data_IF_454783222708
#
_entry.id   IF_454783222708
#
_cell.length_a   1.000
_cell.length_b   1.000
_cell.length_c   1.000
_cell.angle_alpha   90.00
_cell.angle_beta   90.00
_cell.angle_gamma   90.00
#
_symmetry.space_group_name_H-M   'P 1'
#
loop_
_entity.id
_entity.type
_entity.pdbx_description
1 polymer ?
2 non-polymer ?
3 non-polymer ?
4 non-polymer ?
5 non-polymer ?
6 water ?
#
# COMPACT_ATOMS: atom_id res chain seq x y z
N UNK A 16 20.29 -9.28 -3.36
CA UNK A 16 20.15 -9.35 -4.81
C UNK A 16 18.80 -8.77 -5.24
N UNK A 17 18.58 -7.48 -4.96
CA UNK A 17 17.35 -6.78 -5.34
C UNK A 17 17.36 -6.54 -6.85
N UNK A 18 16.16 -6.39 -7.41
CA UNK A 18 15.94 -6.12 -8.84
C UNK A 18 15.07 -4.86 -8.91
N UNK A 19 15.58 -3.76 -8.35
CA UNK A 19 14.88 -2.47 -8.30
C UNK A 19 14.56 -1.93 -9.70
N UNK A 20 13.29 -1.59 -9.94
CA UNK A 20 12.88 -1.01 -11.23
C UNK A 20 12.93 0.49 -11.01
N UNK A 21 13.76 1.22 -11.79
CA UNK A 21 14.11 2.64 -11.57
C UNK A 21 13.09 3.68 -12.03
N UNK A 22 12.08 3.31 -12.81
CA UNK A 22 11.03 4.27 -13.15
C UNK A 22 9.81 3.51 -13.63
N UNK A 23 8.75 4.23 -14.01
CA UNK A 23 7.53 3.59 -14.48
C UNK A 23 7.71 2.95 -15.85
N UNK A 24 8.61 3.48 -16.69
CA UNK A 24 8.84 2.86 -17.99
C UNK A 24 9.42 1.49 -17.81
N UNK A 25 10.38 1.31 -16.89
CA UNK A 25 10.99 -0.02 -16.66
C UNK A 25 9.93 -0.97 -16.10
N UNK A 26 9.11 -0.49 -15.16
CA UNK A 26 8.05 -1.31 -14.56
C UNK A 26 7.11 -1.81 -15.66
N UNK A 27 6.66 -0.90 -16.53
CA UNK A 27 5.76 -1.25 -17.63
C UNK A 27 6.40 -2.20 -18.65
N UNK A 28 7.71 -2.06 -18.93
CA UNK A 28 8.42 -2.95 -19.87
C UNK A 28 8.48 -4.38 -19.27
N UNK A 29 8.64 -4.49 -17.95
CA UNK A 29 8.65 -5.80 -17.32
C UNK A 29 7.23 -6.41 -17.33
N UNK A 30 6.19 -5.63 -17.05
CA UNK A 30 4.81 -6.16 -17.12
C UNK A 30 4.51 -6.63 -18.56
N UNK A 31 4.92 -5.84 -19.58
CA UNK A 31 4.69 -6.17 -20.99
C UNK A 31 5.38 -7.49 -21.36
N UNK A 32 6.61 -7.73 -20.88
CA UNK A 32 7.33 -8.99 -21.13
C UNK A 32 6.56 -10.21 -20.57
N UNK A 33 5.82 -10.02 -19.44
CA UNK A 33 5.00 -11.08 -18.85
C UNK A 33 3.52 -10.99 -19.30
N UNK A 34 3.21 -10.21 -20.37
CA UNK A 34 1.88 -10.05 -20.93
C UNK A 34 0.88 -9.62 -19.84
N UNK A 35 1.30 -8.68 -18.99
CA UNK A 35 0.49 -8.24 -17.85
C UNK A 35 0.08 -6.77 -17.97
N UNK A 36 0.19 -6.22 -19.18
CA UNK A 36 -0.27 -4.86 -19.45
C UNK A 36 -0.89 -4.86 -20.83
N UNK A 37 -2.01 -4.15 -20.99
CA UNK A 37 -2.76 -4.08 -22.23
C UNK A 37 -2.95 -2.63 -22.62
N UNK A 38 -2.77 -2.30 -23.90
CA UNK A 38 -2.94 -0.93 -24.37
C UNK A 38 -4.31 -0.79 -24.95
N UNK A 39 -5.00 0.30 -24.62
CA UNK A 39 -6.33 0.58 -25.13
C UNK A 39 -6.15 1.82 -26.00
N UNK A 40 -6.26 1.65 -27.33
CA UNK A 40 -6.12 2.76 -28.29
C UNK A 40 -7.40 3.51 -28.56
N UNK A 41 -8.57 2.92 -28.26
CA UNK A 41 -9.86 3.60 -28.45
C UNK A 41 -10.01 4.73 -27.42
N UNK A 42 -10.76 5.80 -27.71
CA UNK A 42 -10.92 6.88 -26.71
C UNK A 42 -11.68 6.41 -25.46
N UNK A 43 -11.19 6.76 -24.28
CA UNK A 43 -11.82 6.42 -23.00
C UNK A 43 -12.10 7.73 -22.28
N UNK A 44 -13.30 7.89 -21.77
CA UNK A 44 -13.65 9.10 -21.06
C UNK A 44 -13.14 9.13 -19.60
N UNK A 45 -12.31 10.11 -19.15
CA UNK A 45 -11.97 10.18 -17.72
C UNK A 45 -13.20 10.40 -16.82
N UNK A 46 -14.33 10.88 -17.40
CA UNK A 46 -15.59 11.00 -16.69
C UNK A 46 -16.17 9.58 -16.62
N UNK A 47 -15.91 8.90 -15.49
CA UNK A 47 -16.44 7.58 -15.15
C UNK A 47 -15.91 6.37 -15.91
N UNK A 48 -15.60 6.45 -17.21
CA UNK A 48 -15.17 5.25 -17.94
C UNK A 48 -13.81 4.79 -17.51
N UNK A 49 -12.85 5.70 -17.27
CA UNK A 49 -11.49 5.25 -16.85
C UNK A 49 -11.58 4.52 -15.51
N UNK A 50 -12.34 5.08 -14.58
CA UNK A 50 -12.55 4.45 -13.27
C UNK A 50 -13.25 3.10 -13.39
N UNK A 51 -14.26 3.01 -14.25
CA UNK A 51 -15.01 1.76 -14.48
C UNK A 51 -14.08 0.72 -15.13
N UNK A 52 -13.21 1.16 -16.09
CA UNK A 52 -12.21 0.29 -16.72
C UNK A 52 -11.25 -0.26 -15.66
N UNK A 53 -10.86 0.58 -14.70
CA UNK A 53 -9.98 0.11 -13.61
C UNK A 53 -10.69 -0.93 -12.71
N UNK A 54 -11.97 -0.70 -12.36
CA UNK A 54 -12.75 -1.65 -11.56
C UNK A 54 -12.96 -2.99 -12.27
N UNK A 55 -13.26 -2.96 -13.57
CA UNK A 55 -13.42 -4.19 -14.32
C UNK A 55 -12.10 -4.98 -14.23
N UNK A 56 -10.98 -4.28 -14.44
CA UNK A 56 -9.64 -4.91 -14.40
C UNK A 56 -9.34 -5.53 -13.05
N UNK A 57 -9.57 -4.80 -11.96
CA UNK A 57 -9.30 -5.39 -10.63
C UNK A 57 -10.13 -6.63 -10.41
N UNK A 58 -11.42 -6.50 -10.67
CA UNK A 58 -12.39 -7.54 -10.31
C UNK A 58 -12.32 -8.78 -11.20
N UNK A 59 -11.82 -8.63 -12.40
CA UNK A 59 -11.67 -9.79 -13.30
C UNK A 59 -10.22 -10.25 -13.37
N UNK A 60 -9.33 -9.64 -12.55
CA UNK A 60 -7.91 -9.95 -12.54
C UNK A 60 -7.34 -9.80 -13.95
N UNK A 61 -7.63 -8.68 -14.57
CA UNK A 61 -7.13 -8.40 -15.91
C UNK A 61 -5.75 -7.79 -15.92
N UNK A 62 -5.13 -7.66 -17.11
CA UNK A 62 -3.83 -6.97 -17.19
C UNK A 62 -3.95 -5.48 -16.79
N UNK A 63 -2.87 -4.84 -16.32
CA UNK A 63 -2.94 -3.38 -16.07
C UNK A 63 -3.30 -2.72 -17.41
N UNK A 64 -3.99 -1.56 -17.40
CA UNK A 64 -4.40 -0.90 -18.66
C UNK A 64 -3.65 0.36 -18.89
N UNK A 65 -3.19 0.58 -20.11
CA UNK A 65 -2.59 1.83 -20.52
C UNK A 65 -3.65 2.47 -21.40
N UNK A 66 -4.31 3.54 -20.90
CA UNK A 66 -5.37 4.21 -21.64
C UNK A 66 -4.64 5.25 -22.48
N UNK A 67 -4.43 4.94 -23.77
CA UNK A 67 -3.64 5.81 -24.67
C UNK A 67 -4.35 7.04 -25.18
N UNK A 68 -5.68 7.06 -25.13
CA UNK A 68 -6.43 8.17 -25.71
C UNK A 68 -7.59 8.56 -24.81
N UNK A 69 -7.52 9.75 -24.20
CA UNK A 69 -8.56 10.19 -23.27
C UNK A 69 -9.38 11.35 -23.78
N UNK A 70 -10.71 11.27 -23.64
CA UNK A 70 -11.59 12.36 -24.07
C UNK A 70 -11.15 13.68 -23.42
N UNK A 71 -11.05 14.75 -24.23
CA UNK A 71 -10.68 16.08 -23.73
C UNK A 71 -9.21 16.45 -23.91
N UNK A 72 -8.29 15.52 -23.61
CA UNK A 72 -6.85 15.76 -23.74
C UNK A 72 -6.19 14.85 -24.79
N UNK A 73 -6.96 13.97 -25.43
CA UNK A 73 -6.45 13.10 -26.49
C UNK A 73 -5.33 12.17 -26.06
N UNK A 74 -4.26 12.11 -26.85
CA UNK A 74 -3.13 11.25 -26.57
C UNK A 74 -2.00 11.95 -25.79
N UNK A 75 -2.21 13.19 -25.32
CA UNK A 75 -1.17 13.92 -24.59
C UNK A 75 -0.66 13.17 -23.36
N UNK A 76 -1.56 12.86 -22.45
CA UNK A 76 -1.22 12.22 -21.18
C UNK A 76 -1.96 10.91 -21.03
N UNK A 77 -1.22 9.80 -20.91
CA UNK A 77 -1.82 8.50 -20.80
C UNK A 77 -2.19 8.26 -19.35
N UNK A 78 -3.05 7.28 -19.13
CA UNK A 78 -3.46 6.91 -17.77
C UNK A 78 -3.14 5.45 -17.61
N UNK A 79 -2.54 5.08 -16.47
CA UNK A 79 -2.25 3.68 -16.15
C UNK A 79 -3.26 3.25 -15.07
N UNK A 80 -4.12 2.25 -15.37
CA UNK A 80 -5.12 1.74 -14.41
C UNK A 80 -4.63 0.39 -13.87
N UNK A 81 -4.97 0.14 -12.61
CA UNK A 81 -4.56 -1.05 -11.86
C UNK A 81 -3.04 -1.24 -11.84
N UNK A 82 -2.29 -0.18 -11.44
CA UNK A 82 -0.80 -0.28 -11.42
C UNK A 82 -0.29 -1.40 -10.54
N UNK A 83 -1.01 -1.73 -9.46
CA UNK A 83 -0.61 -2.84 -8.62
C UNK A 83 -1.84 -3.65 -8.23
N UNK A 84 -2.70 -3.91 -9.20
CA UNK A 84 -3.80 -4.83 -9.02
C UNK A 84 -3.28 -6.27 -9.00
N UNK A 85 -4.15 -7.27 -8.77
CA UNK A 85 -3.71 -8.67 -8.85
C UNK A 85 -3.26 -8.96 -10.28
N UNK A 86 -2.18 -9.73 -10.43
CA UNK A 86 -1.56 -9.96 -11.75
C UNK A 86 -2.21 -11.08 -12.54
N UNK A 87 -2.08 -11.05 -13.89
CA UNK A 87 -2.52 -12.17 -14.73
C UNK A 87 -1.41 -13.24 -14.85
N UNK A 88 -0.22 -12.99 -14.33
CA UNK A 88 0.90 -13.92 -14.53
C UNK A 88 0.53 -15.28 -13.92
N UNK A 89 0.49 -16.38 -14.72
CA UNK A 89 0.07 -17.68 -14.16
C UNK A 89 0.82 -18.08 -12.90
N UNK A 90 0.07 -18.42 -11.86
CA UNK A 90 0.59 -18.81 -10.56
C UNK A 90 1.19 -17.68 -9.75
N UNK A 91 1.16 -16.40 -10.25
CA UNK A 91 1.79 -15.28 -9.54
C UNK A 91 0.86 -14.10 -9.38
N UNK A 92 -0.25 -14.24 -8.63
CA UNK A 92 -1.16 -13.09 -8.44
C UNK A 92 -0.51 -11.84 -7.79
N UNK A 93 0.56 -12.01 -6.97
CA UNK A 93 1.20 -10.84 -6.31
C UNK A 93 2.33 -10.25 -7.15
N UNK A 94 2.48 -10.67 -8.40
CA UNK A 94 3.61 -10.24 -9.22
C UNK A 94 3.75 -8.73 -9.36
N UNK A 95 2.64 -7.96 -9.45
CA UNK A 95 2.81 -6.49 -9.57
C UNK A 95 3.41 -5.90 -8.29
N UNK A 96 3.00 -6.44 -7.13
CA UNK A 96 3.52 -5.99 -5.85
C UNK A 96 5.00 -6.41 -5.77
N UNK A 97 5.29 -7.69 -6.07
CA UNK A 97 6.64 -8.20 -6.00
C UNK A 97 7.58 -7.37 -6.86
N UNK A 98 7.20 -7.11 -8.11
CA UNK A 98 8.08 -6.35 -9.03
C UNK A 98 8.25 -4.91 -8.59
N UNK A 99 7.18 -4.32 -8.02
CA UNK A 99 7.20 -2.95 -7.50
C UNK A 99 8.24 -2.82 -6.36
N UNK A 100 8.41 -3.91 -5.58
CA UNK A 100 9.34 -3.98 -4.45
C UNK A 100 10.65 -4.68 -4.76
N UNK A 101 11.00 -4.74 -6.04
CA UNK A 101 12.28 -5.27 -6.53
C UNK A 101 12.54 -6.73 -6.28
N UNK A 102 11.50 -7.55 -6.22
CA UNK A 102 11.60 -8.97 -5.94
C UNK A 102 11.24 -9.77 -7.15
N UNK A 103 11.50 -11.06 -7.09
CA UNK A 103 11.18 -11.94 -8.21
C UNK A 103 9.68 -11.91 -8.45
N UNK A 104 9.29 -12.04 -9.72
CA UNK A 104 7.90 -12.06 -10.14
C UNK A 104 7.07 -13.09 -9.31
N UNK A 105 7.68 -14.19 -8.88
CA UNK A 105 6.99 -15.22 -8.09
C UNK A 105 7.25 -15.12 -6.56
N UNK A 106 7.69 -13.97 -6.03
CA UNK A 106 7.91 -13.84 -4.58
C UNK A 106 6.59 -14.07 -3.86
N UNK A 107 6.63 -14.83 -2.74
CA UNK A 107 5.43 -15.14 -1.98
C UNK A 107 5.01 -13.97 -1.09
N UNK A 108 3.77 -14.04 -0.59
CA UNK A 108 3.25 -13.04 0.35
C UNK A 108 4.23 -12.88 1.51
N UNK A 109 4.69 -14.00 2.06
CA UNK A 109 5.60 -13.96 3.20
C UNK A 109 6.96 -13.34 2.85
N UNK A 110 7.52 -13.66 1.68
CA UNK A 110 8.80 -13.04 1.29
C UNK A 110 8.62 -11.54 1.13
N UNK A 111 7.46 -11.09 0.63
CA UNK A 111 7.25 -9.65 0.47
C UNK A 111 7.22 -8.94 1.83
N UNK A 112 6.35 -9.36 2.75
CA UNK A 112 6.26 -8.65 4.03
C UNK A 112 7.53 -8.79 4.84
N UNK A 113 8.21 -9.95 4.73
CA UNK A 113 9.46 -10.19 5.45
C UNK A 113 10.57 -9.28 4.92
N UNK A 114 10.61 -9.01 3.60
CA UNK A 114 11.63 -8.11 3.02
C UNK A 114 11.42 -6.70 3.52
N UNK A 115 10.14 -6.24 3.59
CA UNK A 115 9.84 -4.92 4.09
C UNK A 115 10.15 -4.83 5.58
N UNK A 116 9.76 -5.85 6.36
CA UNK A 116 10.03 -5.78 7.82
C UNK A 116 11.52 -5.85 8.09
N UNK A 117 12.29 -6.61 7.30
CA UNK A 117 13.75 -6.69 7.49
C UNK A 117 14.40 -5.34 7.30
N UNK A 118 13.92 -4.52 6.32
CA UNK A 118 14.48 -3.18 6.08
C UNK A 118 14.25 -2.22 7.26
N UNK A 119 13.20 -2.44 8.08
CA UNK A 119 12.94 -1.60 9.28
C UNK A 119 14.04 -1.73 10.33
N UNK A 120 14.88 -2.79 10.26
CA UNK A 120 15.98 -3.01 11.21
C UNK A 120 17.30 -2.45 10.68
N UNK A 121 17.31 -1.82 9.50
CA UNK A 121 18.52 -1.31 8.87
C UNK A 121 18.57 0.22 8.96
N UNK A 122 19.76 0.77 8.91
CA UNK A 122 19.98 2.21 9.01
C UNK A 122 19.46 2.89 7.75
N UNK A 123 18.83 4.08 7.83
CA UNK A 123 18.37 4.76 6.60
C UNK A 123 19.53 5.16 5.69
N UNK A 124 19.30 5.16 4.37
CA UNK A 124 20.29 5.52 3.38
C UNK A 124 19.89 6.88 2.84
N UNK A 125 20.72 7.91 3.04
CA UNK A 125 20.39 9.26 2.57
C UNK A 125 20.29 9.29 1.05
N UNK A 126 19.34 10.07 0.48
CA UNK A 126 19.27 10.15 -0.98
C UNK A 126 20.42 10.97 -1.57
N UNK A 127 20.51 11.02 -2.91
CA UNK A 127 21.54 11.80 -3.62
C UNK A 127 20.81 12.80 -4.52
N UNK A 128 21.33 14.02 -4.65
CA UNK A 128 20.71 15.06 -5.46
C UNK A 128 21.35 15.10 -6.86
N UNK A 129 20.57 14.81 -7.92
CA UNK A 129 21.05 14.86 -9.30
C UNK A 129 20.70 16.23 -9.89
N UNK A 130 21.51 16.71 -10.85
CA UNK A 130 21.29 18.02 -11.47
C UNK A 130 20.09 18.04 -12.41
N UNK A 131 19.85 16.95 -13.16
CA UNK A 131 18.75 16.88 -14.11
C UNK A 131 18.00 15.55 -14.06
N UNK A 132 16.73 15.56 -14.52
CA UNK A 132 15.88 14.36 -14.53
C UNK A 132 14.84 14.42 -15.66
N UNK A 133 14.42 13.29 -16.25
CA UNK A 133 13.37 13.35 -17.29
C UNK A 133 12.06 14.03 -16.86
N UNK A 134 11.68 13.98 -15.56
CA UNK A 134 10.47 14.62 -15.05
C UNK A 134 10.44 16.15 -15.21
N UNK A 135 11.57 16.78 -15.65
CA UNK A 135 11.65 18.21 -15.89
C UNK A 135 11.99 18.54 -17.35
N UNK A 136 11.81 17.57 -18.29
CA UNK A 136 12.02 17.81 -19.73
C UNK A 136 11.06 18.89 -20.23
N UNK A 137 9.84 18.94 -19.67
CA UNK A 137 8.83 19.94 -20.01
C UNK A 137 8.47 20.66 -18.72
N UNK A 138 8.50 21.99 -18.73
CA UNK A 138 8.23 22.82 -17.56
C UNK A 138 7.11 23.83 -17.88
N UNK A 139 6.07 23.88 -17.06
CA UNK A 139 4.97 24.83 -17.21
C UNK A 139 5.00 25.72 -15.98
N UNK A 140 5.08 27.05 -16.19
CA UNK A 140 5.16 28.05 -15.13
C UNK A 140 4.04 29.08 -15.25
N UNK A 141 3.68 29.68 -14.12
CA UNK A 141 2.65 30.72 -14.06
C UNK A 141 1.28 30.29 -14.55
N UNK A 142 0.75 31.00 -15.55
CA UNK A 142 -0.57 30.71 -16.12
C UNK A 142 -0.56 29.44 -16.98
N UNK A 143 0.61 29.00 -17.46
CA UNK A 143 0.72 27.76 -18.24
C UNK A 143 0.57 26.53 -17.33
N UNK A 144 1.03 26.65 -16.06
CA UNK A 144 0.88 25.58 -15.06
C UNK A 144 -0.60 25.49 -14.68
N UNK A 145 -1.37 24.84 -15.53
CA UNK A 145 -2.82 24.70 -15.36
C UNK A 145 -3.19 23.24 -15.50
N UNK A 146 -3.89 22.69 -14.49
CA UNK A 146 -4.32 21.29 -14.47
C UNK A 146 -5.33 20.96 -15.58
N UNK A 147 -5.98 21.98 -16.21
CA UNK A 147 -6.90 21.72 -17.33
C UNK A 147 -6.17 21.15 -18.57
N UNK A 148 -4.84 21.21 -18.61
CA UNK A 148 -4.05 20.58 -19.68
C UNK A 148 -4.00 19.03 -19.54
N UNK A 149 -4.28 18.48 -18.32
CA UNK A 149 -4.19 17.05 -18.02
C UNK A 149 -5.55 16.43 -17.76
N UNK A 150 -5.71 15.09 -17.86
CA UNK A 150 -7.01 14.48 -17.53
C UNK A 150 -7.45 14.79 -16.10
N UNK A 151 -8.77 14.85 -15.87
CA UNK A 151 -9.39 15.11 -14.56
C UNK A 151 -10.37 13.96 -14.35
N UNK A 152 -9.88 12.78 -13.97
CA UNK A 152 -10.78 11.64 -13.85
C UNK A 152 -11.83 11.68 -12.73
N UNK A 153 -13.13 11.50 -13.06
CA UNK A 153 -14.20 11.36 -12.07
C UNK A 153 -14.28 9.85 -11.86
N UNK A 154 -13.66 9.37 -10.79
CA UNK A 154 -13.44 7.95 -10.58
C UNK A 154 -14.64 7.14 -10.18
N UNK A 155 -15.61 7.72 -9.50
CA UNK A 155 -16.81 6.98 -9.09
C UNK A 155 -17.96 7.95 -9.22
N UNK A 156 -19.16 7.44 -9.58
CA UNK A 156 -20.39 8.23 -9.72
C UNK A 156 -20.59 9.34 -8.69
N UNK A 157 -20.64 8.95 -7.42
CA UNK A 157 -20.87 9.87 -6.31
C UNK A 157 -19.73 10.68 -5.75
N UNK A 158 -18.51 10.65 -6.36
CA UNK A 158 -17.39 11.43 -5.81
C UNK A 158 -17.70 12.93 -5.87
N UNK A 159 -17.12 13.68 -4.95
CA UNK A 159 -17.30 15.14 -4.91
C UNK A 159 -16.74 15.88 -6.11
N UNK A 160 -15.79 15.27 -6.82
CA UNK A 160 -15.17 15.86 -8.00
C UNK A 160 -14.03 14.99 -8.48
N UNK A 161 -13.22 15.44 -9.45
CA UNK A 161 -12.12 14.58 -9.93
C UNK A 161 -11.03 14.33 -8.89
N UNK A 162 -10.62 13.06 -8.69
CA UNK A 162 -9.54 12.76 -7.74
C UNK A 162 -8.23 12.72 -8.52
N UNK A 163 -7.46 13.83 -8.47
CA UNK A 163 -6.18 13.92 -9.18
C UNK A 163 -5.10 13.08 -8.55
N UNK A 164 -5.15 12.80 -7.24
CA UNK A 164 -4.13 11.96 -6.64
C UNK A 164 -4.78 10.79 -5.95
N UNK A 165 -4.47 9.58 -6.44
CA UNK A 165 -4.87 8.32 -5.82
C UNK A 165 -3.66 7.37 -5.72
N UNK A 166 -2.64 7.55 -6.57
CA UNK A 166 -1.48 6.69 -6.56
C UNK A 166 -0.16 7.46 -6.53
N UNK A 167 -0.19 8.79 -6.61
CA UNK A 167 1.00 9.61 -6.55
C UNK A 167 1.35 9.96 -5.13
N UNK A 168 2.53 10.56 -4.96
CA UNK A 168 3.06 10.88 -3.63
C UNK A 168 3.13 12.35 -3.38
N UNK A 169 2.67 12.76 -2.18
CA UNK A 169 2.72 14.15 -1.75
C UNK A 169 4.02 14.29 -0.96
N UNK A 170 4.80 15.32 -1.26
CA UNK A 170 6.07 15.59 -0.59
C UNK A 170 5.98 16.95 0.16
N UNK A 171 6.25 16.95 1.47
CA UNK A 171 6.28 18.17 2.27
C UNK A 171 7.47 18.11 3.22
N UNK A 172 8.14 19.24 3.45
CA UNK A 172 9.24 19.32 4.41
C UNK A 172 8.85 20.22 5.57
N UNK A 173 9.57 20.09 6.70
CA UNK A 173 9.37 20.95 7.87
C UNK A 173 10.00 22.32 7.55
N UNK A 174 9.57 23.44 8.19
CA UNK A 174 10.15 24.76 7.85
C UNK A 174 11.67 24.83 7.81
N UNK A 175 12.36 24.16 8.74
CA UNK A 175 13.83 24.12 8.78
C UNK A 175 14.48 23.29 7.65
N UNK A 176 13.69 22.43 6.99
CA UNK A 176 14.17 21.58 5.90
C UNK A 176 14.97 20.38 6.38
N UNK A 177 14.83 20.01 7.67
CA UNK A 177 15.56 18.91 8.28
C UNK A 177 14.80 17.58 8.16
N UNK A 178 13.47 17.61 7.95
CA UNK A 178 12.66 16.40 7.86
C UNK A 178 11.64 16.47 6.71
N UNK A 179 11.54 15.39 5.89
CA UNK A 179 10.62 15.31 4.76
C UNK A 179 9.78 14.04 4.81
N UNK A 180 8.43 14.18 4.71
CA UNK A 180 7.52 13.04 4.64
C UNK A 180 6.95 12.95 3.22
N UNK A 181 6.81 11.71 2.75
CA UNK A 181 6.26 11.34 1.45
C UNK A 181 5.00 10.55 1.78
N UNK A 182 3.84 10.92 1.27
CA UNK A 182 2.61 10.20 1.59
C UNK A 182 1.59 10.21 0.46
N UNK A 183 0.82 9.12 0.32
CA UNK A 183 -0.27 9.09 -0.65
C UNK A 183 -1.48 9.52 0.16
N UNK A 184 -2.13 10.58 -0.28
CA UNK A 184 -3.42 11.01 0.28
C UNK A 184 -4.26 11.43 -0.92
N UNK A 185 -5.58 11.30 -0.80
CA UNK A 185 -6.48 11.67 -1.87
C UNK A 185 -6.49 13.17 -2.04
N UNK A 186 -6.40 13.63 -3.29
CA UNK A 186 -6.43 15.05 -3.61
C UNK A 186 -7.49 15.22 -4.71
N UNK A 187 -8.43 16.13 -4.50
CA UNK A 187 -9.52 16.40 -5.43
C UNK A 187 -9.25 17.70 -6.15
N UNK A 188 -9.63 17.77 -7.43
CA UNK A 188 -9.47 18.99 -8.22
C UNK A 188 -10.62 19.98 -7.90
N UNK A 189 -10.32 21.27 -7.73
CA UNK A 189 -11.35 22.32 -7.57
C UNK A 189 -11.50 22.95 -8.95
N UNK A 190 -10.38 23.44 -9.52
CA UNK A 190 -10.35 24.02 -10.85
C UNK A 190 -8.95 23.81 -11.43
N UNK A 191 -8.59 24.52 -12.50
CA UNK A 191 -7.29 24.41 -13.13
C UNK A 191 -6.07 24.81 -12.30
N UNK A 192 -6.27 25.61 -11.25
CA UNK A 192 -5.16 26.08 -10.41
C UNK A 192 -5.22 25.59 -8.98
N UNK A 193 -6.35 24.99 -8.55
CA UNK A 193 -6.53 24.61 -7.15
C UNK A 193 -7.03 23.20 -6.98
N UNK A 194 -6.62 22.58 -5.88
CA UNK A 194 -7.01 21.24 -5.48
C UNK A 194 -7.23 21.27 -3.96
N UNK A 195 -7.85 20.23 -3.42
CA UNK A 195 -8.08 20.12 -1.99
C UNK A 195 -7.95 18.67 -1.56
N UNK A 196 -7.71 18.49 -0.27
CA UNK A 196 -7.56 17.17 0.33
C UNK A 196 -7.52 17.31 1.84
N UNK A 197 -7.81 16.24 2.57
CA UNK A 197 -7.83 16.31 4.03
C UNK A 197 -6.43 16.28 4.62
N UNK A 198 -6.24 17.01 5.72
CA UNK A 198 -5.01 17.07 6.48
C UNK A 198 -5.34 16.64 7.91
N UNK A 199 -5.48 15.32 8.13
CA UNK A 199 -5.82 14.72 9.42
C UNK A 199 -4.70 15.06 10.43
N UNK A 200 -4.98 15.61 11.63
CA UNK A 200 -3.89 15.94 12.57
C UNK A 200 -3.12 14.73 13.11
N UNK A 201 -3.69 13.51 13.06
CA UNK A 201 -3.01 12.29 13.50
C UNK A 201 -2.06 11.73 12.43
N UNK A 202 -2.04 12.30 11.21
CA UNK A 202 -1.16 11.87 10.12
C UNK A 202 -0.02 12.88 9.94
N UNK A 203 1.02 12.51 9.18
CA UNK A 203 2.23 13.32 9.07
C UNK A 203 2.09 14.55 8.21
N UNK A 204 1.28 14.53 7.13
CA UNK A 204 1.09 15.74 6.32
C UNK A 204 0.48 16.87 7.18
N UNK A 205 -0.48 16.52 8.04
CA UNK A 205 -1.13 17.46 8.94
C UNK A 205 -0.18 17.98 10.02
N UNK A 206 0.60 17.07 10.64
CA UNK A 206 1.57 17.45 11.66
C UNK A 206 2.59 18.44 11.08
N UNK A 207 3.09 18.20 9.86
CA UNK A 207 4.02 19.12 9.22
C UNK A 207 3.31 20.43 8.83
N UNK A 208 2.05 20.37 8.37
CA UNK A 208 1.27 21.57 8.01
C UNK A 208 1.08 22.50 9.21
N UNK A 209 0.90 21.94 10.43
CA UNK A 209 0.75 22.74 11.65
C UNK A 209 1.98 23.61 11.90
N UNK A 210 3.20 23.13 11.55
CA UNK A 210 4.43 23.89 11.73
C UNK A 210 4.48 25.09 10.78
N UNK A 211 3.92 24.95 9.57
CA UNK A 211 3.87 26.05 8.60
C UNK A 211 2.78 27.07 9.01
N UNK A 212 1.69 26.59 9.67
CA UNK A 212 0.62 27.47 10.17
C UNK A 212 1.12 28.32 11.34
N UNK A 213 1.98 27.76 12.21
CA UNK A 213 2.54 28.49 13.36
C UNK A 213 3.39 29.67 12.91
N UNK A 214 4.18 29.50 11.83
CA UNK A 214 5.01 30.57 11.29
C UNK A 214 4.20 31.55 10.43
N UNK A 215 2.97 31.19 10.07
CA UNK A 215 2.08 32.03 9.28
C UNK A 215 2.50 32.14 7.83
N UNK A 216 2.96 31.03 7.23
CA UNK A 216 3.43 30.99 5.84
C UNK A 216 2.79 29.81 5.09
N UNK A 217 2.49 29.94 3.77
CA UNK A 217 1.95 28.79 3.03
C UNK A 217 2.96 27.65 2.93
N UNK A 218 2.54 26.40 3.16
CA UNK A 218 3.44 25.25 3.11
C UNK A 218 3.77 24.88 1.67
N UNK A 219 5.04 24.89 1.23
CA UNK A 219 5.35 24.41 -0.13
C UNK A 219 5.10 22.89 -0.25
N UNK A 220 4.67 22.45 -1.43
CA UNK A 220 4.38 21.04 -1.66
C UNK A 220 4.75 20.64 -3.06
N UNK A 221 4.79 19.33 -3.28
CA UNK A 221 4.98 18.74 -4.59
C UNK A 221 4.19 17.43 -4.61
N UNK A 222 3.54 17.12 -5.74
CA UNK A 222 2.82 15.85 -5.92
C UNK A 222 3.47 15.21 -7.13
N UNK A 223 4.00 13.99 -6.98
CA UNK A 223 4.65 13.30 -8.08
C UNK A 223 3.78 12.13 -8.50
N UNK A 224 3.59 11.94 -9.80
CA UNK A 224 2.82 10.84 -10.37
C UNK A 224 3.76 9.95 -11.14
N UNK A 225 3.46 8.66 -11.18
CA UNK A 225 4.25 7.72 -11.99
C UNK A 225 5.73 7.63 -11.66
N UNK A 226 6.10 7.57 -10.40
CA UNK A 226 7.50 7.39 -10.03
C UNK A 226 7.87 5.91 -10.22
N UNK A 227 9.13 5.53 -9.86
CA UNK A 227 9.52 4.14 -9.82
C UNK A 227 8.45 3.43 -8.93
N UNK A 228 8.14 2.16 -9.22
CA UNK A 228 6.97 1.54 -8.59
C UNK A 228 7.07 1.29 -7.09
N UNK A 229 8.28 1.27 -6.52
CA UNK A 229 8.42 1.07 -5.08
C UNK A 229 7.97 2.24 -4.21
N UNK A 230 8.03 3.47 -4.73
CA UNK A 230 7.68 4.68 -3.93
C UNK A 230 6.22 4.68 -3.41
N UNK A 231 5.17 4.47 -4.22
CA UNK A 231 3.80 4.48 -3.65
C UNK A 231 3.57 3.46 -2.54
N UNK A 232 4.32 2.33 -2.53
CA UNK A 232 4.19 1.34 -1.47
C UNK A 232 4.75 1.95 -0.18
N UNK A 233 5.93 2.53 -0.21
CA UNK A 233 6.48 3.12 1.03
C UNK A 233 5.73 4.38 1.41
N UNK A 234 5.23 5.16 0.43
CA UNK A 234 4.40 6.34 0.76
C UNK A 234 3.05 5.94 1.40
N UNK A 235 2.62 4.68 1.24
CA UNK A 235 1.42 4.17 1.91
C UNK A 235 1.72 3.60 3.28
N UNK A 236 3.01 3.40 3.62
CA UNK A 236 3.40 2.68 4.84
C UNK A 236 3.33 3.53 6.09
N UNK A 237 2.64 3.09 7.14
CA UNK A 237 2.52 3.94 8.35
C UNK A 237 3.75 3.82 9.23
N UNK A 238 4.84 4.40 8.79
CA UNK A 238 6.12 4.37 9.51
C UNK A 238 6.05 5.23 10.78
N UNK A 239 6.95 4.99 11.76
CA UNK A 239 6.90 5.83 12.97
C UNK A 239 7.21 7.29 12.70
N UNK A 240 6.79 8.18 13.61
CA UNK A 240 7.07 9.62 13.51
C UNK A 240 8.58 9.79 13.46
N UNK A 241 9.07 10.64 12.57
CA UNK A 241 10.51 10.87 12.47
C UNK A 241 11.31 9.92 11.61
N UNK A 242 10.64 8.97 10.91
CA UNK A 242 11.33 8.06 9.97
C UNK A 242 10.94 8.55 8.57
N UNK A 243 11.91 9.00 7.76
CA UNK A 243 11.58 9.47 6.41
C UNK A 243 11.40 8.30 5.46
N UNK A 244 10.40 8.39 4.60
CA UNK A 244 10.14 7.36 3.58
C UNK A 244 11.36 7.20 2.65
N UNK A 245 11.96 8.32 2.19
CA UNK A 245 13.12 8.27 1.28
C UNK A 245 14.31 7.49 1.88
N UNK A 246 14.54 7.66 3.18
CA UNK A 246 15.59 6.95 3.90
C UNK A 246 15.29 5.46 3.98
N UNK A 247 14.01 5.14 4.26
CA UNK A 247 13.55 3.75 4.32
C UNK A 247 13.66 3.09 2.92
N UNK A 248 13.20 3.78 1.88
CA UNK A 248 13.31 3.27 0.51
C UNK A 248 14.77 2.98 0.18
N UNK A 249 15.66 3.87 0.58
CA UNK A 249 17.08 3.69 0.36
C UNK A 249 17.62 2.46 1.07
N UNK A 250 17.22 2.25 2.36
CA UNK A 250 17.65 1.07 3.12
C UNK A 250 17.06 -0.21 2.53
N UNK A 251 15.80 -0.14 2.08
CA UNK A 251 15.10 -1.29 1.48
C UNK A 251 15.79 -1.75 0.18
N UNK A 252 16.06 -0.83 -0.74
CA UNK A 252 16.71 -1.20 -2.00
C UNK A 252 18.22 -1.34 -1.88
N UNK A 253 18.82 -0.89 -0.77
CA UNK A 253 20.26 -0.99 -0.55
C UNK A 253 21.06 0.00 -1.39
N UNK A 254 20.45 1.15 -1.73
CA UNK A 254 21.14 2.20 -2.49
C UNK A 254 20.41 3.53 -2.39
N UNK A 255 21.09 4.66 -2.59
CA UNK A 255 20.39 5.96 -2.51
C UNK A 255 19.37 6.20 -3.61
N UNK A 256 18.25 6.85 -3.26
CA UNK A 256 17.27 7.26 -4.28
C UNK A 256 17.80 8.58 -4.86
N UNK A 257 17.62 8.79 -6.16
CA UNK A 257 18.08 10.00 -6.83
C UNK A 257 16.96 11.02 -6.83
N UNK A 258 17.19 12.19 -6.24
CA UNK A 258 16.20 13.27 -6.21
C UNK A 258 16.71 14.44 -7.03
N UNK A 259 15.78 15.27 -7.51
CA UNK A 259 16.09 16.46 -8.29
C UNK A 259 15.39 17.65 -7.62
N UNK A 260 16.00 18.84 -7.68
CA UNK A 260 15.41 20.05 -7.07
C UNK A 260 14.17 20.49 -7.85
N UNK A 261 13.09 20.81 -7.13
CA UNK A 261 11.86 21.32 -7.75
C UNK A 261 12.14 22.72 -8.32
N UNK A 262 11.46 23.08 -9.43
CA UNK A 262 11.69 24.34 -10.14
C UNK A 262 11.23 25.63 -9.42
N UNK A 263 10.11 25.62 -8.69
CA UNK A 263 9.57 26.83 -8.03
C UNK A 263 9.43 26.73 -6.50
N UNK A 264 9.87 25.62 -5.87
CA UNK A 264 9.79 25.42 -4.43
C UNK A 264 11.09 24.75 -3.95
N UNK A 265 11.46 24.99 -2.68
CA UNK A 265 12.67 24.42 -2.10
C UNK A 265 12.35 23.01 -1.57
N UNK A 266 12.21 22.06 -2.50
CA UNK A 266 11.91 20.67 -2.20
C UNK A 266 12.66 19.78 -3.17
N UNK A 267 12.97 18.57 -2.73
CA UNK A 267 13.63 17.57 -3.56
C UNK A 267 12.54 16.57 -3.96
N UNK A 268 12.49 16.17 -5.25
CA UNK A 268 11.47 15.24 -5.73
C UNK A 268 12.12 14.04 -6.43
N UNK A 269 11.43 12.88 -6.45
CA UNK A 269 12.01 11.72 -7.15
C UNK A 269 12.31 12.02 -8.60
N UNK A 270 13.54 11.75 -9.05
CA UNK A 270 13.94 11.98 -10.45
C UNK A 270 13.20 11.03 -11.41
N UNK A 271 12.61 9.93 -10.86
CA UNK A 271 11.89 8.91 -11.64
C UNK A 271 10.44 9.28 -11.98
N UNK A 272 9.94 10.44 -11.52
CA UNK A 272 8.54 10.85 -11.71
C UNK A 272 8.15 11.05 -13.19
N UNK A 273 6.85 10.85 -13.48
CA UNK A 273 6.30 11.12 -14.81
C UNK A 273 5.89 12.59 -14.85
N UNK A 274 5.21 13.04 -13.78
CA UNK A 274 4.66 14.38 -13.62
C UNK A 274 4.96 14.90 -12.22
N UNK A 275 5.27 16.20 -12.12
CA UNK A 275 5.52 16.87 -10.83
C UNK A 275 4.61 18.08 -10.75
N UNK A 276 3.73 18.14 -9.75
CA UNK A 276 2.85 19.29 -9.53
C UNK A 276 3.45 20.03 -8.33
N UNK A 277 3.88 21.28 -8.51
CA UNK A 277 4.51 22.07 -7.45
C UNK A 277 3.59 23.20 -7.03
N UNK A 278 3.71 23.65 -5.80
CA UNK A 278 2.89 24.74 -5.32
C UNK A 278 2.97 25.00 -3.83
N UNK A 279 1.91 25.61 -3.28
CA UNK A 279 1.80 25.91 -1.86
C UNK A 279 0.42 25.58 -1.34
N UNK A 280 0.33 25.06 -0.12
CA UNK A 280 -0.94 24.77 0.54
C UNK A 280 -1.30 26.03 1.30
N UNK A 281 -2.42 26.66 0.95
CA UNK A 281 -2.84 27.91 1.60
C UNK A 281 -3.45 27.61 2.98
N UNK A 282 -3.08 28.37 4.03
CA UNK A 282 -3.66 28.11 5.36
C UNK A 282 -5.10 28.60 5.49
N UNK A 306 -8.60 23.34 3.34
CA UNK A 306 -7.19 23.38 2.96
C UNK A 306 -7.02 23.23 1.45
N UNK A 307 -6.49 24.27 0.78
CA UNK A 307 -6.34 24.30 -0.67
C UNK A 307 -4.90 24.25 -1.18
N UNK A 308 -4.62 23.32 -2.10
CA UNK A 308 -3.33 23.21 -2.77
C UNK A 308 -3.41 24.20 -3.94
N UNK A 309 -2.44 25.11 -4.08
CA UNK A 309 -2.44 26.07 -5.20
C UNK A 309 -1.28 25.71 -6.10
N UNK A 310 -1.53 25.47 -7.40
CA UNK A 310 -0.51 25.03 -8.36
C UNK A 310 0.35 26.20 -8.88
N UNK A 311 1.68 26.17 -8.66
CA UNK A 311 2.60 27.20 -9.18
C UNK A 311 3.37 26.71 -10.40
N UNK A 312 3.61 25.40 -10.51
CA UNK A 312 4.33 24.83 -11.65
C UNK A 312 3.96 23.37 -11.85
N UNK A 313 3.99 22.93 -13.10
CA UNK A 313 3.75 21.54 -13.46
C UNK A 313 4.93 21.17 -14.35
N UNK A 314 5.65 20.09 -14.04
CA UNK A 314 6.75 19.64 -14.90
C UNK A 314 6.46 18.19 -15.26
N UNK A 315 6.87 17.74 -16.43
CA UNK A 315 6.58 16.37 -16.85
C UNK A 315 7.55 15.88 -17.90
N UNK A 316 7.76 14.55 -17.94
CA UNK A 316 8.61 13.96 -18.98
C UNK A 316 7.79 13.75 -20.24
N UNK A 317 8.46 13.67 -21.40
CA UNK A 317 7.76 13.45 -22.68
C UNK A 317 6.82 12.24 -22.62
N UNK A 318 5.60 12.36 -23.19
CA UNK A 318 4.57 11.31 -23.24
C UNK A 318 4.27 10.86 -21.79
N UNK A 319 3.83 11.80 -20.94
CA UNK A 319 3.62 11.46 -19.53
C UNK A 319 2.52 10.42 -19.31
N UNK A 320 2.65 9.65 -18.22
CA UNK A 320 1.68 8.64 -17.81
C UNK A 320 1.22 9.04 -16.41
N UNK A 321 -0.10 9.14 -16.20
CA UNK A 321 -0.68 9.50 -14.91
C UNK A 321 -1.36 8.24 -14.34
N UNK A 322 -0.75 7.50 -13.40
CA UNK A 322 -1.43 6.33 -12.85
C UNK A 322 -2.60 6.69 -11.97
N UNK A 323 -3.61 5.84 -11.88
CA UNK A 323 -4.74 6.05 -10.96
C UNK A 323 -4.93 4.79 -10.17
N UNK A 324 -5.58 4.93 -9.01
CA UNK A 324 -5.98 3.83 -8.16
C UNK A 324 -7.45 4.05 -7.81
N UNK A 325 -8.31 3.08 -8.09
CA UNK A 325 -9.75 3.27 -7.93
C UNK A 325 -10.22 2.42 -6.77
N UNK A 326 -10.15 2.99 -5.55
CA UNK A 326 -10.46 2.27 -4.30
C UNK A 326 -11.89 1.79 -4.24
N UNK A 327 -12.07 0.60 -3.67
CA UNK A 327 -13.42 0.09 -3.51
C UNK A 327 -13.38 -1.26 -2.86
N UNK A 328 -14.22 -2.15 -3.34
CA UNK A 328 -14.25 -3.52 -2.84
C UNK A 328 -13.00 -4.24 -3.26
N UNK A 329 -12.67 -5.38 -2.62
CA UNK A 329 -11.46 -6.11 -3.00
C UNK A 329 -11.45 -6.57 -4.46
N UNK A 330 -10.32 -6.58 -5.18
CA UNK A 330 -8.97 -6.29 -4.66
C UNK A 330 -8.38 -5.13 -5.45
N UNK A 331 -7.95 -4.05 -4.76
CA UNK A 331 -7.28 -2.95 -5.46
C UNK A 331 -6.07 -2.55 -4.59
N UNK A 332 -5.40 -1.45 -4.89
CA UNK A 332 -4.20 -1.04 -4.15
C UNK A 332 -4.44 -0.67 -2.70
N UNK A 333 -5.69 -0.39 -2.30
CA UNK A 333 -6.01 -0.23 -0.87
C UNK A 333 -5.58 -1.51 -0.17
N UNK A 334 -5.76 -2.64 -0.84
CA UNK A 334 -5.46 -3.95 -0.25
C UNK A 334 -4.04 -4.45 -0.57
N UNK A 335 -3.62 -4.38 -1.84
CA UNK A 335 -2.31 -4.89 -2.28
C UNK A 335 -1.16 -3.99 -1.83
N UNK A 336 -1.39 -2.70 -1.54
CA UNK A 336 -0.32 -1.80 -1.14
C UNK A 336 -0.55 -1.30 0.26
N UNK A 337 -1.60 -0.52 0.51
CA UNK A 337 -1.80 0.02 1.85
C UNK A 337 -1.94 -1.05 2.96
N UNK A 338 -2.84 -2.02 2.79
CA UNK A 338 -2.99 -3.04 3.84
C UNK A 338 -1.75 -3.91 3.92
N UNK A 339 -1.11 -4.17 2.74
CA UNK A 339 0.07 -5.03 2.73
C UNK A 339 1.26 -4.43 3.48
N UNK A 340 1.55 -3.15 3.22
CA UNK A 340 2.66 -2.47 3.92
C UNK A 340 2.32 -2.23 5.40
N UNK A 341 1.00 -2.11 5.77
CA UNK A 341 0.55 -2.02 7.15
C UNK A 341 0.83 -3.36 7.83
N UNK A 342 0.58 -4.49 7.15
CA UNK A 342 0.95 -5.83 7.72
C UNK A 342 2.46 -5.91 7.93
N UNK A 343 3.27 -5.41 6.96
CA UNK A 343 4.74 -5.45 7.12
C UNK A 343 5.17 -4.59 8.34
N UNK A 344 4.56 -3.42 8.51
CA UNK A 344 4.89 -2.56 9.65
C UNK A 344 4.50 -3.28 10.96
N UNK A 345 3.34 -3.95 10.99
CA UNK A 345 2.91 -4.70 12.20
C UNK A 345 3.91 -5.82 12.47
N UNK A 346 4.35 -6.53 11.42
CA UNK A 346 5.32 -7.63 11.61
C UNK A 346 6.62 -7.08 12.24
N UNK A 347 7.10 -5.92 11.76
CA UNK A 347 8.34 -5.30 12.30
C UNK A 347 8.18 -4.85 13.78
N UNK A 348 7.04 -4.25 14.11
CA UNK A 348 6.73 -3.79 15.47
C UNK A 348 6.59 -4.98 16.41
N UNK A 349 5.92 -6.07 15.97
CA UNK A 349 5.77 -7.24 16.84
C UNK A 349 7.11 -7.89 17.07
N UNK A 350 7.92 -8.00 16.01
CA UNK A 350 9.26 -8.58 16.19
C UNK A 350 10.16 -7.70 17.05
N UNK A 351 10.05 -6.37 16.96
CA UNK A 351 10.85 -5.44 17.80
C UNK A 351 10.50 -5.58 19.27
N UNK A 352 9.27 -6.05 19.60
CA UNK A 352 8.88 -6.33 20.97
C UNK A 352 9.27 -7.79 21.35
N UNK A 353 10.12 -8.47 20.55
CA UNK A 353 10.61 -9.85 20.75
C UNK A 353 9.50 -10.90 20.73
N UNK A 354 8.42 -10.67 19.96
CA UNK A 354 7.39 -11.68 19.86
C UNK A 354 7.76 -12.63 18.72
N UNK A 355 7.48 -13.94 18.88
CA UNK A 355 7.92 -14.92 17.87
C UNK A 355 6.91 -15.01 16.74
N UNK A 356 6.89 -13.95 15.91
CA UNK A 356 5.91 -13.83 14.83
C UNK A 356 6.52 -14.31 13.54
N UNK A 357 5.97 -15.41 12.98
CA UNK A 357 6.44 -16.01 11.73
C UNK A 357 6.12 -15.08 10.58
N UNK A 358 4.87 -14.62 10.50
CA UNK A 358 4.45 -13.67 9.48
C UNK A 358 3.23 -12.87 9.94
N UNK A 359 2.92 -11.79 9.20
CA UNK A 359 1.71 -10.99 9.44
C UNK A 359 1.15 -10.66 8.06
N UNK A 360 -0.17 -10.52 7.93
CA UNK A 360 -0.74 -10.30 6.60
C UNK A 360 -2.10 -9.63 6.76
N UNK A 361 -2.51 -8.70 5.84
CA UNK A 361 -3.87 -8.12 5.86
C UNK A 361 -4.58 -8.75 4.66
N UNK A 362 -5.44 -9.78 4.90
CA UNK A 362 -6.07 -10.49 3.77
C UNK A 362 -6.83 -9.55 2.87
N UNK A 363 -6.61 -9.67 1.56
CA UNK A 363 -7.26 -8.75 0.62
C UNK A 363 -8.77 -8.91 0.61
N UNK A 364 -9.27 -10.14 0.77
CA UNK A 364 -10.73 -10.38 0.79
C UNK A 364 -11.42 -9.69 1.97
N UNK A 365 -10.68 -9.38 3.07
CA UNK A 365 -11.28 -8.68 4.22
C UNK A 365 -11.09 -7.15 4.07
N UNK A 366 -10.74 -6.68 2.83
CA UNK A 366 -10.65 -5.25 2.51
C UNK A 366 -9.79 -4.43 3.47
N UNK A 367 -8.64 -5.00 3.86
CA UNK A 367 -7.70 -4.32 4.77
C UNK A 367 -8.38 -3.95 6.12
N UNK A 368 -9.38 -4.75 6.56
CA UNK A 368 -9.98 -4.55 7.88
C UNK A 368 -9.31 -5.49 8.88
N UNK A 369 -8.68 -6.60 8.41
CA UNK A 369 -8.13 -7.63 9.33
C UNK A 369 -6.64 -7.79 9.24
N UNK A 370 -5.99 -8.07 10.38
CA UNK A 370 -4.59 -8.46 10.41
C UNK A 370 -4.56 -9.89 10.87
N UNK A 371 -3.72 -10.73 10.20
CA UNK A 371 -3.52 -12.08 10.65
C UNK A 371 -2.11 -12.12 11.20
N UNK A 372 -1.92 -12.62 12.43
CA UNK A 372 -0.59 -12.73 13.02
C UNK A 372 -0.30 -14.22 13.17
N UNK A 373 0.75 -14.76 12.51
CA UNK A 373 1.06 -16.19 12.66
C UNK A 373 2.28 -16.35 13.55
N UNK A 374 2.17 -17.19 14.59
CA UNK A 374 3.29 -17.46 15.49
C UNK A 374 4.11 -18.63 14.99
N UNK A 375 5.42 -18.65 15.35
CA UNK A 375 6.27 -19.76 14.93
C UNK A 375 5.85 -21.03 15.66
N UNK A 376 6.13 -22.20 15.09
CA UNK A 376 5.73 -23.47 15.71
C UNK A 376 6.29 -23.61 17.12
N UNK A 377 7.48 -23.09 17.33
CA UNK A 377 8.12 -23.19 18.66
C UNK A 377 7.89 -21.95 19.50
N UNK A 378 6.77 -21.19 19.29
CA UNK A 378 6.56 -19.99 20.09
C UNK A 378 6.60 -20.25 21.60
N UNK A 379 6.11 -21.41 22.05
CA UNK A 379 6.13 -21.73 23.49
C UNK A 379 7.56 -21.83 23.99
N UNK A 380 8.48 -22.43 23.19
CA UNK A 380 9.90 -22.50 23.61
C UNK A 380 10.48 -21.08 23.68
N UNK A 381 10.10 -20.19 22.74
CA UNK A 381 10.60 -18.81 22.69
C UNK A 381 10.01 -17.88 23.75
N UNK A 382 8.75 -18.13 24.20
CA UNK A 382 8.03 -17.35 25.23
C UNK A 382 7.59 -18.39 26.31
N UNK A 383 8.51 -18.89 27.15
CA UNK A 383 8.14 -19.97 28.08
C UNK A 383 7.06 -19.67 29.13
N UNK A 384 6.88 -18.42 29.51
CA UNK A 384 5.91 -18.08 30.55
C UNK A 384 4.47 -17.78 30.19
N UNK A 385 4.03 -17.95 28.91
CA UNK A 385 2.67 -17.57 28.53
C UNK A 385 1.83 -18.68 27.91
N UNK A 386 0.55 -18.69 28.27
CA UNK A 386 -0.43 -19.57 27.67
C UNK A 386 -0.84 -18.95 26.30
N UNK A 387 -1.75 -19.62 25.56
CA UNK A 387 -2.25 -19.05 24.28
C UNK A 387 -2.96 -17.74 24.55
N UNK A 388 -3.78 -17.71 25.63
CA UNK A 388 -4.47 -16.47 25.96
C UNK A 388 -3.49 -15.39 26.29
N UNK A 389 -2.45 -15.75 27.03
CA UNK A 389 -1.42 -14.82 27.47
C UNK A 389 -0.68 -14.18 26.31
N UNK A 390 -0.29 -14.97 25.32
CA UNK A 390 0.43 -14.39 24.17
C UNK A 390 -0.52 -13.51 23.33
N UNK A 391 -1.83 -13.82 23.26
CA UNK A 391 -2.78 -12.95 22.54
C UNK A 391 -2.94 -11.63 23.31
N UNK A 392 -2.97 -11.72 24.65
CA UNK A 392 -3.01 -10.48 25.48
C UNK A 392 -1.78 -9.65 25.17
N UNK A 393 -0.59 -10.27 25.19
CA UNK A 393 0.64 -9.55 24.88
C UNK A 393 0.63 -8.94 23.47
N UNK A 394 0.17 -9.68 22.46
CA UNK A 394 0.08 -9.11 21.11
C UNK A 394 -0.85 -7.90 21.13
N UNK A 395 -2.02 -8.04 21.77
CA UNK A 395 -2.96 -6.91 21.81
C UNK A 395 -2.30 -5.69 22.48
N UNK A 396 -1.59 -5.93 23.59
CA UNK A 396 -0.92 -4.82 24.34
C UNK A 396 0.13 -4.12 23.46
N UNK A 397 0.93 -4.90 22.75
CA UNK A 397 1.97 -4.34 21.88
C UNK A 397 1.31 -3.60 20.74
N UNK A 398 0.36 -4.21 20.01
CA UNK A 398 -0.30 -3.48 18.90
C UNK A 398 -1.01 -2.21 19.36
N UNK A 399 -1.64 -2.23 20.56
CA UNK A 399 -2.36 -1.05 21.07
C UNK A 399 -1.45 0.13 21.36
N UNK A 400 -0.15 -0.09 21.57
CA UNK A 400 0.76 1.04 21.84
C UNK A 400 1.27 1.67 20.51
N UNK A 401 0.85 1.17 19.32
CA UNK A 401 1.43 1.66 18.06
C UNK A 401 0.47 2.57 17.29
N UNK A 402 0.99 3.24 16.25
CA UNK A 402 0.21 4.14 15.38
C UNK A 402 -0.87 3.40 14.59
N UNK A 403 -0.70 2.10 14.35
CA UNK A 403 -1.60 1.35 13.45
C UNK A 403 -2.76 0.66 14.15
N UNK A 404 -2.84 0.72 15.47
CA UNK A 404 -3.86 -0.03 16.21
C UNK A 404 -5.29 0.24 15.76
N UNK A 405 -5.66 1.50 15.49
CA UNK A 405 -7.05 1.83 15.11
C UNK A 405 -7.47 1.20 13.78
N UNK A 406 -6.51 0.87 12.90
CA UNK A 406 -6.82 0.24 11.61
C UNK A 406 -7.23 -1.24 11.78
N UNK A 407 -6.82 -1.86 12.87
CA UNK A 407 -7.02 -3.29 13.04
C UNK A 407 -8.38 -3.59 13.61
N UNK A 408 -9.45 -3.68 12.76
CA UNK A 408 -10.79 -3.96 13.30
C UNK A 408 -10.81 -5.33 13.97
N UNK A 409 -10.11 -6.31 13.35
CA UNK A 409 -9.96 -7.67 13.92
C UNK A 409 -8.52 -8.09 13.68
N UNK A 410 -7.93 -8.79 14.65
CA UNK A 410 -6.61 -9.43 14.52
C UNK A 410 -6.85 -10.86 14.84
N UNK A 411 -6.46 -11.80 13.95
CA UNK A 411 -6.63 -13.21 14.26
C UNK A 411 -5.23 -13.71 14.51
N UNK A 412 -5.02 -14.42 15.65
CA UNK A 412 -3.72 -14.96 16.01
C UNK A 412 -3.75 -16.43 15.70
N UNK A 413 -2.89 -16.92 14.78
CA UNK A 413 -2.93 -18.32 14.34
C UNK A 413 -1.55 -18.93 14.34
N UNK A 414 -1.49 -20.25 14.12
CA UNK A 414 -0.22 -20.98 14.08
C UNK A 414 0.36 -20.81 12.68
N UNK A 415 1.66 -21.04 12.50
CA UNK A 415 2.21 -20.79 11.16
C UNK A 415 2.12 -21.99 10.21
N UNK A 416 1.27 -22.99 10.53
CA UNK A 416 0.98 -24.05 9.56
C UNK A 416 -0.11 -23.52 8.59
N UNK A 417 -0.60 -22.27 8.77
CA UNK A 417 -1.62 -21.65 7.91
C UNK A 417 -0.96 -20.56 7.11
N UNK A 418 -1.22 -20.52 5.80
CA UNK A 418 -0.73 -19.43 4.97
C UNK A 418 -1.87 -18.41 5.01
N UNK A 419 -1.71 -17.24 5.67
CA UNK A 419 -2.85 -16.28 5.72
C UNK A 419 -3.15 -15.59 4.41
N UNK A 420 -2.26 -15.71 3.39
CA UNK A 420 -2.52 -15.18 2.05
C UNK A 420 -3.30 -16.22 1.18
N UNK A 421 -3.51 -17.45 1.70
CA UNK A 421 -4.29 -18.45 0.97
C UNK A 421 -5.73 -18.26 1.49
N UNK A 422 -6.63 -17.69 0.67
CA UNK A 422 -8.00 -17.39 1.14
C UNK A 422 -8.71 -18.57 1.79
N UNK A 423 -8.67 -19.73 1.11
CA UNK A 423 -9.39 -20.91 1.58
C UNK A 423 -8.78 -21.48 2.83
N UNK A 424 -7.46 -21.62 2.89
CA UNK A 424 -6.82 -22.13 4.09
C UNK A 424 -7.06 -21.16 5.27
N UNK A 425 -7.01 -19.85 5.01
CA UNK A 425 -7.28 -18.90 6.11
C UNK A 425 -8.74 -19.06 6.63
N UNK A 426 -9.74 -19.15 5.72
CA UNK A 426 -11.14 -19.26 6.19
C UNK A 426 -11.32 -20.55 6.94
N UNK A 427 -10.66 -21.64 6.49
CA UNK A 427 -10.76 -22.94 7.12
C UNK A 427 -10.15 -22.87 8.52
N UNK A 428 -8.97 -22.24 8.64
CA UNK A 428 -8.31 -22.14 9.98
C UNK A 428 -9.19 -21.31 10.96
N UNK A 429 -9.79 -20.20 10.47
CA UNK A 429 -10.62 -19.40 11.40
C UNK A 429 -11.85 -20.20 11.83
N UNK A 430 -12.53 -20.83 10.88
CA UNK A 430 -13.75 -21.59 11.18
C UNK A 430 -13.49 -22.77 12.09
N UNK A 431 -12.36 -23.46 11.93
CA UNK A 431 -12.06 -24.68 12.70
C UNK A 431 -11.22 -24.44 13.90
N UNK A 432 -10.66 -23.23 14.12
CA UNK A 432 -9.79 -23.00 15.30
C UNK A 432 -10.21 -21.87 16.21
N UNK A 433 -11.07 -20.94 15.77
CA UNK A 433 -11.48 -19.84 16.64
C UNK A 433 -12.80 -20.26 17.24
N UNK A 434 -12.85 -20.35 18.58
CA UNK A 434 -14.09 -20.73 19.27
C UNK A 434 -15.22 -19.81 18.84
N UNK A 435 -16.46 -20.29 18.71
CA UNK A 435 -17.60 -19.36 18.46
C UNK A 435 -17.87 -18.38 19.62
N UNK A 436 -17.38 -18.66 20.85
CA UNK A 436 -17.63 -17.75 22.01
C UNK A 436 -16.37 -17.20 22.64
N UNK A 437 -15.40 -18.07 22.96
CA UNK A 437 -14.25 -17.58 23.76
C UNK A 437 -12.99 -17.28 22.93
N UNK A 438 -11.95 -16.78 23.59
CA UNK A 438 -10.72 -16.39 22.91
C UNK A 438 -10.86 -15.06 22.17
N UNK A 439 -11.79 -14.19 22.60
CA UNK A 439 -11.96 -12.90 21.92
C UNK A 439 -11.58 -11.84 22.92
N UNK A 440 -10.71 -10.95 22.53
CA UNK A 440 -10.25 -9.86 23.35
C UNK A 440 -10.83 -8.64 22.66
N UNK A 441 -11.64 -7.86 23.34
CA UNK A 441 -12.18 -6.63 22.75
C UNK A 441 -11.57 -5.41 23.40
N UNK A 442 -11.28 -4.40 22.60
CA UNK A 442 -10.74 -3.12 23.08
C UNK A 442 -11.43 -1.97 22.35
N UNK A 443 -11.93 -0.95 23.10
CA UNK A 443 -12.71 0.15 22.53
C UNK A 443 -11.80 1.31 22.52
N UNK A 444 -11.87 2.08 21.46
CA UNK A 444 -11.02 3.25 21.35
C UNK A 444 -11.19 3.86 19.98
N UNK A 445 -10.17 4.54 19.51
CA UNK A 445 -10.18 5.21 18.22
C UNK A 445 -10.42 4.15 17.14
N UNK A 446 -11.19 4.51 16.10
CA UNK A 446 -11.45 3.54 15.01
C UNK A 446 -11.05 4.14 13.70
N UNK A 447 -10.99 3.28 12.68
CA UNK A 447 -10.67 3.73 11.33
C UNK A 447 -11.98 4.31 10.81
N UNK A 448 -12.10 5.62 10.56
CA UNK A 448 -13.39 6.14 10.06
C UNK A 448 -13.85 5.57 8.70
N UNK A 449 -12.95 4.96 7.92
CA UNK A 449 -13.31 4.36 6.63
C UNK A 449 -13.75 2.90 6.78
N UNK A 450 -13.56 2.28 7.97
CA UNK A 450 -13.92 0.86 8.12
C UNK A 450 -15.43 0.73 8.13
N UNK A 451 -15.95 -0.34 7.55
CA UNK A 451 -17.40 -0.48 7.45
C UNK A 451 -18.11 -1.03 8.66
N UNK A 452 -17.42 -1.81 9.52
CA UNK A 452 -18.11 -2.55 10.59
C UNK A 452 -18.43 -1.75 11.88
N UNK A 453 -18.90 -0.50 11.74
CA UNK A 453 -19.21 0.35 12.90
C UNK A 453 -20.58 0.95 12.72
N UNK A 454 -21.30 1.17 13.83
CA UNK A 454 -22.62 1.81 13.77
C UNK A 454 -22.46 3.30 13.55
N UNK A 455 -23.55 3.97 13.23
CA UNK A 455 -23.53 5.42 13.03
C UNK A 455 -23.04 6.15 14.31
N UNK A 456 -23.44 5.66 15.50
CA UNK A 456 -23.02 6.26 16.76
C UNK A 456 -21.56 6.04 17.03
N UNK A 457 -21.06 4.86 16.74
CA UNK A 457 -19.62 4.64 16.92
C UNK A 457 -18.84 5.56 15.96
N UNK A 458 -19.34 5.73 14.73
CA UNK A 458 -18.60 6.61 13.76
C UNK A 458 -18.62 8.04 14.17
N UNK A 459 -19.77 8.56 14.60
CA UNK A 459 -19.85 9.95 15.04
C UNK A 459 -18.88 10.20 16.19
N UNK A 460 -18.89 9.30 17.20
CA UNK A 460 -18.00 9.47 18.36
C UNK A 460 -16.55 9.21 18.05
N UNK A 461 -16.28 8.47 16.97
CA UNK A 461 -14.94 8.03 16.60
C UNK A 461 -14.51 7.01 17.67
N UNK A 462 -15.46 6.24 18.23
CA UNK A 462 -15.16 5.34 19.36
C UNK A 462 -15.86 4.03 19.15
N UNK A 463 -15.12 2.93 19.10
CA UNK A 463 -15.79 1.67 18.83
C UNK A 463 -14.92 0.47 19.12
N UNK A 464 -15.48 -0.73 18.91
CA UNK A 464 -14.73 -1.94 19.28
C UNK A 464 -13.72 -2.42 18.22
N UNK A 465 -12.62 -3.01 18.69
CA UNK A 465 -11.61 -3.66 17.85
C UNK A 465 -11.35 -4.98 18.58
N UNK A 466 -11.20 -6.09 17.87
CA UNK A 466 -11.05 -7.38 18.57
C UNK A 466 -9.79 -8.12 18.20
N UNK A 467 -9.26 -8.93 19.13
CA UNK A 467 -8.12 -9.85 18.88
C UNK A 467 -8.70 -11.21 19.12
N UNK A 468 -8.66 -12.12 18.13
CA UNK A 468 -9.26 -13.45 18.25
C UNK A 468 -8.22 -14.53 18.28
N UNK A 469 -8.35 -15.44 19.24
CA UNK A 469 -7.34 -16.46 19.46
C UNK A 469 -7.72 -17.68 18.67
N UNK A 470 -6.93 -18.01 17.66
CA UNK A 470 -7.10 -19.24 16.89
C UNK A 470 -5.92 -20.19 17.07
N UNK A 471 -5.12 -20.02 18.13
CA UNK A 471 -3.95 -20.89 18.37
C UNK A 471 -4.42 -22.23 18.88
N UNK A 472 -3.72 -23.28 18.47
CA UNK A 472 -4.06 -24.62 18.92
C UNK A 472 -3.17 -25.05 20.05
N UNK A 473 -3.61 -26.03 20.86
CA UNK A 473 -2.66 -26.65 21.79
C UNK A 473 -1.63 -27.46 21.00
N UNK A 474 -0.54 -27.94 21.62
CA UNK A 474 0.41 -28.81 20.88
C UNK A 474 -0.32 -29.98 20.25
N UNK A 475 -0.23 -30.14 18.94
CA UNK A 475 -0.98 -31.18 18.22
C UNK A 475 -0.13 -31.77 17.10
N UNK A 476 -0.23 -33.09 16.91
CA UNK A 476 0.49 -33.77 15.83
C UNK A 476 -0.09 -33.28 14.49
N UNK A 477 0.77 -33.13 13.47
CA UNK A 477 0.35 -32.73 12.12
C UNK A 477 -0.92 -33.45 11.62
N UNK A 478 -0.97 -34.79 11.78
CA UNK A 478 -2.11 -35.59 11.31
C UNK A 478 -3.39 -35.40 12.14
N UNK A 479 -3.31 -34.85 13.37
CA UNK A 479 -4.49 -34.56 14.19
C UNK A 479 -5.09 -33.19 13.84
N UNK A 480 -4.28 -32.25 13.28
CA UNK A 480 -4.80 -30.92 12.90
C UNK A 480 -4.95 -30.74 11.38
N UNK A 481 -4.42 -31.66 10.53
CA UNK A 481 -4.56 -31.54 9.07
C UNK A 481 -5.19 -32.77 8.44
N UNK A 482 -5.77 -32.59 7.27
CA UNK A 482 -6.30 -33.70 6.47
C UNK A 482 -6.28 -33.24 5.01
N UNK A 483 -5.11 -33.31 4.41
CA UNK A 483 -4.96 -32.87 3.02
C UNK A 483 -3.84 -33.61 2.34
N UNK A 484 -3.73 -33.44 1.01
CA UNK A 484 -2.68 -34.08 0.21
C UNK A 484 -1.29 -33.90 0.80
N UNK A 485 -0.85 -32.66 1.03
CA UNK A 485 0.51 -32.43 1.54
C UNK A 485 0.76 -33.01 2.93
N UNK A 486 -0.24 -32.91 3.82
CA UNK A 486 -0.06 -33.27 5.24
C UNK A 486 -0.44 -34.69 5.68
N UNK A 487 -1.15 -35.47 4.87
CA UNK A 487 -1.72 -36.75 5.29
C UNK A 487 -1.22 -37.95 4.54
N UNK A 488 -0.25 -37.80 3.65
CA UNK A 488 0.25 -38.95 2.90
C UNK A 488 1.78 -38.93 2.93
N UNK A 489 2.42 -40.12 2.99
CA UNK A 489 3.90 -40.16 2.98
C UNK A 489 4.50 -39.55 1.71
N UNK A 490 5.75 -39.05 1.77
CA UNK A 490 6.41 -38.43 0.61
C UNK A 490 6.42 -39.32 -0.65
N UNK A 491 6.72 -40.64 -0.58
CA UNK A 491 6.70 -41.46 -1.81
C UNK A 491 5.32 -41.62 -2.46
N UNK A 492 4.26 -41.70 -1.63
CA UNK A 492 2.88 -41.78 -2.14
C UNK A 492 2.55 -40.47 -2.87
N UNK A 493 2.91 -39.30 -2.29
CA UNK A 493 2.64 -37.99 -2.96
C UNK A 493 3.42 -37.85 -4.27
N UNK A 494 4.72 -38.23 -4.24
CA UNK A 494 5.57 -38.20 -5.42
C UNK A 494 4.93 -39.01 -6.54
N UNK A 495 4.53 -40.25 -6.22
CA UNK A 495 3.90 -41.15 -7.18
C UNK A 495 2.60 -40.54 -7.73
N UNK A 496 1.79 -39.85 -6.90
CA UNK A 496 0.57 -39.24 -7.39
C UNK A 496 0.91 -38.06 -8.29
N UNK A 497 1.89 -37.24 -7.90
CA UNK A 497 2.30 -36.12 -8.75
C UNK A 497 2.78 -36.60 -10.13
N UNK A 498 3.53 -37.71 -10.20
CA UNK A 498 4.00 -38.25 -11.48
C UNK A 498 2.85 -38.74 -12.36
N UNK A 499 1.79 -39.32 -11.75
CA UNK A 499 0.62 -39.79 -12.50
C UNK A 499 -0.28 -38.66 -12.99
N UNK A 500 -0.49 -37.60 -12.17
CA UNK A 500 -1.47 -36.55 -12.48
C UNK A 500 -0.95 -35.18 -12.93
N UNK A 501 0.13 -34.67 -12.32
CA UNK A 501 0.63 -33.32 -12.66
C UNK A 501 1.22 -33.24 -14.06
#
# INVERSE_FOLDING_TARGET
MGSSHHHHHHSQDPNSMKRLKDLREYLAVLEAHQDVREIDEPVDPHLEAGAAARWTYENRGPALMLNDLTGTGRFCRILAAPAGLSTIPGSPLARVALSLGLDVSATAHEIVDSLAAARTREPVAPVVVDSAPCQDNVLLGDDANLDRFPAPLLHEGDGGPYLNTWGTIIVSTPDGSFTNWAIARVMKIDGKRMTGTFIPTQHLGQIRKLWDNLGQPMPFAIVQGTEPGIPFVASMPLPDGIEEVGFLGAYFGEPLELVRAKTVDLLVPASAEIVIEGHVMPGRTAVEGPMGEYAGYQPRHTSMQPEYVVDAITYRDDPIWPISVAGEPVDETHTAWGLVTAAEALALLRAAKLPVATAWMPFEAAAHWLIVCLTEDWRERMPGLSRDGICLRISQVLAATRIEAMMTRVFVLDDDVDPSDQTELAWAIATRVSPAHGRLVRHGMINPLAGCYSAEERRLGYGPKAVLNGLLPPMAERSRRSSFRHTYPEPVRQRVIELLA
#
